data_IF_235009142840
#
_entry.id   IF_235009142840
#
_cell.length_a   1.000
_cell.length_b   1.000
_cell.length_c   1.000
_cell.angle_alpha   90.00
_cell.angle_beta   90.00
_cell.angle_gamma   90.00
#
_symmetry.space_group_name_H-M   'P 1'
#
loop_
_entity.id
_entity.type
_entity.pdbx_description
1 polymer ?
#
# COMPACT_ATOMS: atom_id res chain seq x y z
N UNK A 1 21.48 -7.82 3.22
CA UNK A 1 20.73 -9.52 3.56
C UNK A 1 19.42 -9.54 2.22
N UNK A 2 19.11 -10.67 1.93
CA UNK A 2 18.27 -10.48 0.67
C UNK A 2 17.04 -10.63 1.53
N UNK A 3 15.97 -10.14 1.26
CA UNK A 3 14.45 -9.22 1.62
C UNK A 3 13.38 -9.71 0.62
N UNK A 4 12.52 -9.84 0.81
CA UNK A 4 11.58 -9.81 -0.11
C UNK A 4 10.62 -8.76 0.34
N UNK A 5 9.95 -8.16 -0.32
CA UNK A 5 8.31 -7.01 0.08
C UNK A 5 6.84 -7.28 -0.77
N UNK A 6 6.23 -6.57 -0.11
CA UNK A 6 5.14 -6.61 -1.07
C UNK A 6 4.83 -4.81 -1.59
N UNK A 7 4.69 -4.55 -2.59
CA UNK A 7 4.34 -3.48 -2.97
C UNK A 7 2.71 -3.86 -4.07
N UNK A 8 1.76 -2.96 -3.84
CA UNK A 8 0.76 -2.56 -4.24
C UNK A 8 0.55 -0.90 -5.08
N UNK A 9 0.84 -1.38 -6.07
CA UNK A 9 0.22 -0.27 -7.28
C UNK A 9 -1.35 -0.19 -6.71
N UNK A 10 -2.01 1.22 -6.47
CA UNK A 10 -3.20 1.40 -6.13
C UNK A 10 -3.93 1.71 -6.95
N UNK A 11 -5.07 1.79 -7.63
CA UNK A 11 -6.40 2.38 -8.44
C UNK A 11 -5.29 3.19 -9.37
N UNK A 12 -5.18 4.55 -8.53
CA UNK A 12 -4.63 5.51 -9.31
C UNK A 12 -3.64 5.42 -10.44
N UNK A 13 -2.37 4.61 -9.83
CA UNK A 13 -1.37 4.75 -10.21
C UNK A 13 -1.69 3.94 -11.82
N UNK A 14 -2.27 3.02 -11.82
CA UNK A 14 -2.97 3.10 -13.20
C UNK A 14 -3.59 3.78 -14.06
N UNK A 15 -4.81 4.38 -13.52
CA UNK A 15 -5.43 5.31 -14.23
C UNK A 15 -4.39 6.59 -14.54
N UNK A 16 -3.64 6.93 -13.65
CA UNK A 16 -2.25 7.75 -14.02
C UNK A 16 -1.41 7.22 -15.40
N UNK A 17 -1.26 5.78 -15.75
CA UNK A 17 -0.38 5.30 -16.71
C UNK A 17 0.95 5.01 -16.28
N UNK A 18 1.34 5.37 -14.25
CA UNK A 18 2.54 5.02 -13.58
C UNK A 18 3.13 3.62 -14.09
N UNK A 19 2.45 2.75 -14.19
CA UNK A 19 3.08 1.10 -13.68
C UNK A 19 4.78 1.25 -14.26
N UNK A 20 4.58 1.61 -15.95
CA UNK A 20 6.22 1.31 -15.85
C UNK A 20 7.22 2.32 -15.48
N UNK A 21 6.65 3.42 -14.92
CA UNK A 21 7.51 4.24 -14.46
C UNK A 21 8.18 4.18 -12.87
N UNK A 22 7.14 3.23 -12.18
CA UNK A 22 7.29 2.66 -11.02
C UNK A 22 7.86 1.19 -11.07
N UNK A 23 7.98 0.52 -12.18
CA UNK A 23 8.57 -0.42 -12.42
C UNK A 23 10.33 -0.24 -12.72
N UNK A 24 10.64 0.76 -13.60
CA UNK A 24 11.37 1.19 -14.08
C UNK A 24 12.64 1.32 -12.51
N UNK A 25 12.22 2.34 -11.59
CA UNK A 25 12.36 2.95 -10.68
C UNK A 25 13.21 1.92 -9.74
N UNK A 26 11.85 0.64 -9.59
CA UNK A 26 12.89 -0.57 -8.59
C UNK A 26 13.95 -1.12 -9.30
N UNK A 27 13.86 -1.60 -10.90
CA UNK A 27 14.12 -2.29 -11.22
C UNK A 27 16.15 -0.92 -11.50
N UNK A 28 16.35 -0.10 -11.75
CA UNK A 28 17.15 1.25 -11.50
C UNK A 28 17.54 1.23 -10.59
N UNK A 29 17.16 0.75 -9.36
CA UNK A 29 17.64 0.85 -7.92
C UNK A 29 18.06 -0.73 -7.74
N UNK A 30 18.10 -1.78 -8.57
CA UNK A 30 19.00 -2.93 -8.12
C UNK A 30 17.76 -4.04 -7.61
N UNK A 31 16.84 -3.66 -7.42
CA UNK A 31 15.72 -4.39 -7.12
C UNK A 31 15.42 -5.47 -7.96
N UNK A 32 14.87 -6.77 -7.81
CA UNK A 32 14.33 -7.80 -8.67
C UNK A 32 13.04 -7.89 -8.46
N UNK A 33 12.10 -8.03 -9.64
CA UNK A 33 10.30 -7.93 -9.87
C UNK A 33 10.20 -9.95 -9.48
N UNK A 34 10.03 -10.21 -8.45
CA UNK A 34 10.08 -11.87 -8.66
C UNK A 34 8.51 -12.16 -8.73
N UNK A 35 7.30 -11.46 -8.58
CA UNK A 35 6.36 -11.78 -8.80
C UNK A 35 5.43 -10.33 -9.06
N UNK A 36 4.45 -10.36 -10.20
CA UNK A 36 3.69 -9.65 -10.82
C UNK A 36 2.50 -10.22 -10.92
N UNK A 37 1.32 -9.75 -9.91
CA UNK A 37 -0.35 -9.95 -10.19
C UNK A 37 -1.51 -9.04 -10.74
N UNK A 38 -1.74 -8.92 -11.66
CA UNK A 38 -3.15 -7.74 -11.85
C UNK A 38 -4.18 -8.62 -11.42
N UNK A 39 -5.03 -7.59 -10.57
CA UNK A 39 -6.44 -7.79 -9.64
C UNK A 39 -7.22 -6.71 -10.68
N UNK A 40 -8.23 -7.52 -11.68
CA UNK A 40 -9.16 -6.29 -12.08
C UNK A 40 -10.16 -6.00 -11.22
N UNK A 41 -10.23 -6.85 -10.17
CA UNK A 41 -11.20 -5.91 -8.79
C UNK A 41 -10.34 -6.76 -7.55
N UNK A 42 -10.82 -6.42 -6.33
CA UNK A 42 -9.91 -6.73 -5.34
C UNK A 42 -11.86 -6.82 -4.27
N UNK A 43 -11.75 -8.27 -4.41
CA UNK A 43 -12.92 -8.53 -3.13
C UNK A 43 -12.53 -8.24 -1.61
N UNK A 44 -13.89 -7.95 -1.27
CA UNK A 44 -14.19 -7.31 0.29
C UNK A 44 -13.18 -8.29 1.27
N UNK A 45 -13.26 -9.78 0.84
CA UNK A 45 -12.68 -10.77 2.11
C UNK A 45 -11.29 -10.57 2.06
N UNK A 46 -10.39 -10.46 1.11
CA UNK A 46 -8.99 -10.19 0.07
C UNK A 46 -8.95 -8.90 0.48
N UNK A 47 -9.22 -7.57 0.95
CA UNK A 47 -8.95 -6.34 1.37
C UNK A 47 -8.99 -6.18 2.98
N UNK A 48 -10.21 -6.35 3.20
CA UNK A 48 -10.07 -7.09 4.66
C UNK A 48 -9.01 -7.97 5.51
N UNK A 49 -8.15 -8.80 4.57
CA UNK A 49 -7.35 -9.82 5.45
C UNK A 49 -6.29 -9.10 5.03
N UNK A 50 -5.98 -8.03 4.14
CA UNK A 50 -4.53 -7.05 3.86
C UNK A 50 -4.95 -6.00 4.86
N UNK A 51 -6.17 -5.56 4.76
CA UNK A 51 -5.91 -4.08 5.87
C UNK A 51 -7.44 -4.55 6.80
N UNK A 52 -7.01 -5.12 7.80
CA UNK A 52 -7.18 -6.36 9.11
C UNK A 52 -8.20 -4.70 9.87
N UNK A 53 -8.86 -4.50 10.85
CA UNK A 53 -9.39 -4.04 11.81
C UNK A 53 -8.29 -3.54 13.16
N UNK A 54 -7.91 -4.79 12.84
CA UNK A 54 -6.82 -4.13 14.13
C UNK A 54 -5.99 -3.16 13.69
N UNK A 55 -5.53 -2.95 12.51
CA UNK A 55 -4.70 -1.42 12.52
C UNK A 55 -5.82 -0.28 12.58
N UNK A 56 -6.96 -0.30 12.95
CA UNK A 56 -7.82 1.01 12.91
C UNK A 56 -7.06 2.06 13.81
N UNK A 57 -6.68 1.56 14.99
CA UNK A 57 -5.84 2.06 16.26
C UNK A 57 -4.86 2.71 15.34
N UNK A 58 -3.98 2.42 15.02
CA UNK A 58 -2.80 2.97 14.69
C UNK A 58 -3.11 4.08 13.78
N UNK A 59 -3.98 3.99 12.34
CA UNK A 59 -4.49 5.05 12.15
C UNK A 59 -4.99 5.84 12.85
N UNK A 60 -5.91 5.72 13.51
CA UNK A 60 -6.48 6.87 14.51
C UNK A 60 -5.28 7.47 15.02
N UNK A 61 -4.45 6.75 15.82
CA UNK A 61 -3.44 7.63 16.56
C UNK A 61 -2.79 8.47 15.20
N UNK A 62 -2.26 8.10 13.91
CA UNK A 62 -1.40 8.50 13.05
C UNK A 62 -2.91 10.15 12.69
N UNK A 63 -3.36 9.88 12.87
CA UNK A 63 -4.10 11.38 12.36
C UNK A 63 -4.42 12.14 13.38
N UNK A 64 -4.38 11.29 14.71
CA UNK A 64 -4.43 12.62 15.63
C UNK A 64 -3.56 13.24 15.95
N UNK A 65 -2.30 12.68 15.57
CA UNK A 65 -0.94 13.00 16.05
C UNK A 65 -1.14 14.21 14.58
N UNK A 66 -1.48 14.00 13.54
CA UNK A 66 -1.54 15.26 12.14
C UNK A 66 -2.35 16.41 12.84
N UNK A 67 -3.70 15.99 13.61
CA UNK A 67 -5.44 16.70 13.26
C UNK A 67 -5.49 16.49 15.02
N UNK A 68 -4.90 17.02 16.19
CA UNK A 68 -4.93 17.13 17.41
C UNK A 68 -6.94 17.96 17.63
N UNK A 69 -7.41 17.62 16.92
CA UNK A 69 -9.29 17.76 17.21
C UNK A 69 -9.34 16.34 17.33
N UNK A 70 -9.28 15.37 16.96
CA UNK A 70 -9.33 14.31 16.54
C UNK A 70 -9.69 13.42 17.80
N UNK A 71 -10.68 14.17 18.56
CA UNK A 71 -11.04 12.88 19.83
C UNK A 71 -11.20 11.31 20.08
N UNK A 72 -12.39 10.83 19.09
CA UNK A 72 -12.15 9.38 19.40
C UNK A 72 -11.39 8.51 18.42
N UNK A 73 -10.34 8.44 18.70
CA UNK A 73 -9.20 7.86 17.79
C UNK A 73 -9.64 6.66 16.94
N UNK A 74 -10.06 5.68 17.89
CA UNK A 74 -10.37 4.37 17.18
C UNK A 74 -11.98 4.45 16.34
N UNK A 75 -12.46 5.22 16.30
CA UNK A 75 -14.01 5.12 15.32
C UNK A 75 -13.12 6.16 13.88
N UNK A 76 -12.20 7.33 14.35
CA UNK A 76 -11.69 8.05 13.14
C UNK A 76 -10.75 7.04 12.54
N UNK A 77 -10.07 5.81 12.88
CA UNK A 77 -8.62 4.86 12.44
C UNK A 77 -10.30 4.23 11.42
N UNK A 78 -11.07 3.58 12.24
CA UNK A 78 -12.34 2.65 11.41
C UNK A 78 -12.32 3.66 10.31
N UNK A 79 -13.07 4.38 10.14
CA UNK A 79 -12.81 5.63 8.99
C UNK A 79 -12.22 5.35 8.19
N UNK A 80 -11.18 5.82 8.54
CA UNK A 80 -9.75 6.19 7.27
C UNK A 80 -9.64 4.67 6.63
N UNK A 81 -9.59 3.77 7.56
CA UNK A 81 -9.57 2.10 7.77
C UNK A 81 -10.89 2.00 6.03
N UNK A 82 -12.00 1.91 6.47
CA UNK A 82 -12.68 1.80 5.33
C UNK A 82 -12.62 2.69 4.03
N UNK A 83 -12.60 3.83 4.19
CA UNK A 83 -12.32 4.67 2.85
C UNK A 83 -10.88 3.85 2.49
N UNK A 84 -9.55 3.66 2.60
CA UNK A 84 -9.02 3.19 2.35
C UNK A 84 -9.11 2.01 1.13
N UNK A 85 -10.20 0.66 2.14
CA UNK A 85 -10.65 -0.41 1.89
C UNK A 85 -11.34 0.06 0.30
N UNK A 86 -12.33 0.93 0.61
CA UNK A 86 -13.26 1.28 -0.87
C UNK A 86 -12.32 1.88 -2.01
N UNK A 87 -11.08 2.90 -1.41
CA UNK A 87 -10.07 3.11 -2.88
C UNK A 87 -9.71 2.14 -3.41
N UNK A 88 -8.89 0.99 -2.74
CA UNK A 88 -8.44 0.15 -3.41
C UNK A 88 -9.53 -0.99 -3.94
N UNK A 89 -10.61 -0.85 -3.67
CA UNK A 89 -11.67 -1.62 -4.33
C UNK A 89 -11.85 -1.11 -5.59
N UNK A 90 -11.85 0.28 -5.73
CA UNK A 90 -12.75 1.08 -6.54
C UNK A 90 -12.41 0.86 -8.24
N UNK A 91 -10.86 -0.01 -8.39
CA UNK A 91 -10.47 -0.34 -9.69
C UNK A 91 -9.50 -1.33 -9.61
N UNK A 92 -8.98 -1.55 -11.01
CA UNK A 92 -7.63 -2.51 -11.12
C UNK A 92 -6.98 -2.07 -9.99
N UNK A 93 -5.83 -3.19 -9.41
CA UNK A 93 -5.00 -3.35 -8.93
C UNK A 93 -3.58 -3.79 -9.64
N UNK A 94 -2.55 -3.52 -9.21
CA UNK A 94 -0.83 -4.29 -9.45
C UNK A 94 -0.37 -4.91 -7.96
N UNK A 95 -0.29 -5.91 -7.46
CA UNK A 95 0.47 -6.76 -6.53
C UNK A 95 1.90 -6.91 -7.20
N UNK A 96 2.97 -6.76 -6.50
CA UNK A 96 4.24 -6.61 -6.87
C UNK A 96 4.82 -7.46 -5.46
N UNK A 97 5.83 -8.86 -5.69
CA UNK A 97 7.05 -9.03 -4.60
C UNK A 97 8.04 -8.06 -5.03
N UNK A 98 8.74 -7.90 -4.42
CA UNK A 98 10.28 -6.99 -5.07
C UNK A 98 11.14 -7.69 -4.11
N UNK A 99 11.88 -8.23 -4.94
CA UNK A 99 13.26 -9.02 -3.73
C UNK A 99 14.44 -8.09 -4.24
N UNK A 100 15.46 -8.51 -3.23
CA UNK A 100 16.83 -7.56 -3.11
C UNK A 100 17.49 -7.14 -2.17
N UNK A 101 18.71 -6.84 -2.07
CA UNK A 101 19.80 -6.32 -0.67
C UNK A 101 19.28 -5.05 -0.24
N UNK A 102 18.56 -5.05 1.07
CA UNK A 102 17.88 -4.36 2.03
C UNK A 102 16.36 -3.74 1.06
N UNK A 103 16.03 -4.68 0.45
CA UNK A 103 14.53 -4.39 -0.48
C UNK A 103 13.61 -3.81 0.45
N UNK A 104 13.21 -3.84 1.71
CA UNK A 104 11.82 -3.26 2.60
C UNK A 104 12.36 -1.55 2.66
N UNK A 105 14.07 -1.56 2.75
CA UNK A 105 13.97 -0.05 2.87
C UNK A 105 14.53 0.90 1.85
N UNK A 106 15.04 -0.02 0.99
CA UNK A 106 15.03 0.56 -0.17
C UNK A 106 13.52 1.42 -0.69
N UNK A 107 12.66 0.11 -1.00
CA UNK A 107 11.03 0.29 -1.44
C UNK A 107 10.65 1.62 -0.60
N UNK A 108 10.78 1.45 0.49
CA UNK A 108 10.45 2.47 1.28
C UNK A 108 10.77 3.86 0.90
N UNK A 109 12.28 3.93 0.76
CA UNK A 109 12.89 5.44 0.30
C UNK A 109 12.64 5.95 -1.26
N UNK A 110 12.47 5.05 -2.25
CA UNK A 110 11.72 4.87 -3.29
C UNK A 110 10.23 5.34 -3.44
N UNK A 111 9.69 4.95 -2.37
CA UNK A 111 8.00 5.91 -2.27
C UNK A 111 7.87 6.75 -1.65
N UNK A 112 9.14 7.33 -0.43
CA UNK A 112 8.69 8.53 0.23
C UNK A 112 8.71 8.22 1.32
N UNK A 113 8.51 7.40 2.61
CA UNK A 113 8.19 6.93 3.55
C UNK A 113 9.12 7.42 4.55
#
# INVERSE_FOLDING_TARGET
MYEETFVLLKPDALERRLVGKIIQRFEESGLDILDIRYFSRVDSNLIRKHYPDSMARDLGVKAHNAMKNILDIEAHGMLVLERLRRYVMRGPVIALKIGGEDAIRTVRRIVGY
#
